data_IF_910215484756
#
_entry.id   IF_910215484756
#
_cell.length_a   1.000
_cell.length_b   1.000
_cell.length_c   1.000
_cell.angle_alpha   90.00
_cell.angle_beta   90.00
_cell.angle_gamma   90.00
#
_symmetry.space_group_name_H-M   'P 1'
#
loop_
_entity.id
_entity.type
_entity.pdbx_description
1 polymer ?
#
# COMPACT_ATOMS: atom_id res chain seq x y z
N UNK A 1 -33.19 -25.75 8.53
CA UNK A 1 -34.50 -25.49 7.42
C UNK A 1 -33.77 -24.83 6.75
N UNK A 2 -34.31 -25.01 5.28
CA UNK A 2 -33.94 -25.16 3.73
C UNK A 2 -32.84 -24.29 3.61
N UNK A 3 -31.70 -24.65 3.00
CA UNK A 3 -30.98 -23.82 2.44
C UNK A 3 -31.71 -23.54 0.85
N UNK A 4 -31.84 -22.34 0.86
CA UNK A 4 -32.34 -21.56 -0.67
C UNK A 4 -31.34 -21.55 -1.27
N UNK A 5 -31.33 -22.49 -2.38
CA UNK A 5 -29.69 -22.59 -3.26
C UNK A 5 -30.92 -22.26 -4.06
N UNK A 6 -30.10 -21.22 -5.04
CA UNK A 6 -30.40 -20.45 -6.22
C UNK A 6 -29.50 -20.63 -7.17
N UNK A 7 -29.60 -21.44 -8.05
CA UNK A 7 -28.39 -21.62 -9.14
C UNK A 7 -28.61 -20.46 -10.64
N UNK A 8 -27.92 -19.88 -10.59
CA UNK A 8 -27.62 -19.12 -12.05
C UNK A 8 -26.64 -19.78 -12.82
N UNK A 9 -26.79 -20.04 -14.21
CA UNK A 9 -25.84 -20.52 -14.91
C UNK A 9 -25.03 -21.92 -14.03
N UNK A 10 -23.63 -21.41 -14.29
CA UNK A 10 -22.71 -22.58 -13.28
C UNK A 10 -22.11 -22.31 -11.94
N UNK A 11 -22.73 -21.51 -11.44
CA UNK A 11 -23.10 -20.71 -10.19
C UNK A 11 -24.15 -21.16 -9.30
N UNK A 12 -23.95 -21.59 -8.33
CA UNK A 12 -24.66 -21.92 -6.95
C UNK A 12 -24.77 -21.02 -6.00
N UNK A 13 -26.05 -20.24 -5.66
CA UNK A 13 -25.68 -19.40 -4.13
C UNK A 13 -26.37 -20.26 -3.49
N UNK A 14 -25.53 -19.88 -2.34
CA UNK A 14 -26.27 -19.75 -1.25
C UNK A 14 -26.93 -18.65 -0.47
N UNK A 15 -27.82 -18.92 -0.04
CA UNK A 15 -28.55 -17.80 0.88
C UNK A 15 -28.04 -17.62 2.50
N UNK A 16 -27.63 -17.18 2.79
CA UNK A 16 -27.25 -17.30 4.76
C UNK A 16 -28.16 -16.81 5.34
N UNK A 17 -28.60 -17.75 6.10
CA UNK A 17 -29.90 -17.30 7.74
C UNK A 17 -29.15 -16.38 8.19
N UNK A 18 -29.82 -15.10 8.62
CA UNK A 18 -30.00 -13.94 9.86
C UNK A 18 -29.97 -14.63 10.68
N UNK A 19 -29.43 -15.93 11.63
CA UNK A 19 -28.85 -16.16 12.52
C UNK A 19 -27.15 -16.48 12.38
N UNK A 20 -26.60 -16.79 11.33
CA UNK A 20 -25.59 -16.83 10.95
C UNK A 20 -25.00 -15.24 11.10
N UNK A 21 -25.61 -14.47 10.34
CA UNK A 21 -24.75 -13.18 10.64
C UNK A 21 -24.67 -12.45 11.97
N UNK A 22 -25.90 -12.98 12.75
CA UNK A 22 -26.05 -12.18 14.14
C UNK A 22 -24.97 -12.83 15.52
N UNK A 23 -24.48 -13.85 14.77
CA UNK A 23 -23.35 -14.67 15.57
C UNK A 23 -21.87 -13.99 15.21
N UNK A 24 -22.05 -13.15 14.09
CA UNK A 24 -20.30 -12.85 13.53
C UNK A 24 -20.41 -11.84 13.88
N UNK A 25 -21.45 -10.54 14.73
CA UNK A 25 -21.42 -9.19 14.89
C UNK A 25 -20.19 -8.73 15.52
N UNK A 26 -19.12 -8.22 15.04
CA UNK A 26 -17.84 -7.57 15.68
C UNK A 26 -18.41 -6.39 16.31
N UNK A 27 -17.82 -6.00 17.58
CA UNK A 27 -18.18 -5.00 18.25
C UNK A 27 -17.59 -3.78 17.77
N UNK A 28 -18.14 -2.61 17.58
CA UNK A 28 -17.67 -1.58 16.71
C UNK A 28 -17.40 -0.89 17.68
N UNK A 29 -16.02 -0.38 17.19
CA UNK A 29 -14.60 -0.11 18.05
C UNK A 29 -14.51 1.35 17.43
N UNK A 30 -14.26 1.60 15.95
CA UNK A 30 -13.41 2.16 15.06
C UNK A 30 -14.66 3.60 14.75
N UNK A 31 -14.37 4.11 15.11
CA UNK A 31 -14.78 5.64 15.08
C UNK A 31 -14.02 6.66 13.78
N UNK A 32 -14.59 7.14 12.81
CA UNK A 32 -14.14 8.12 11.77
C UNK A 32 -12.71 8.58 11.78
N UNK A 33 -12.25 9.42 12.91
CA UNK A 33 -11.03 9.94 13.50
C UNK A 33 -9.54 8.13 13.23
N UNK A 34 -10.66 6.96 13.89
CA UNK A 34 -9.35 5.82 14.33
C UNK A 34 -9.59 5.32 12.82
N UNK A 35 -10.25 5.15 11.90
CA UNK A 35 -10.29 4.71 10.46
C UNK A 35 -9.34 5.86 9.65
N UNK A 36 -9.50 6.93 9.92
CA UNK A 36 -8.17 7.87 9.26
C UNK A 36 -6.84 7.10 9.46
N UNK A 37 -6.91 7.75 10.85
CA UNK A 37 -5.34 7.32 11.52
C UNK A 37 -4.58 5.98 10.70
N UNK A 38 -5.80 4.79 10.34
CA UNK A 38 -5.57 3.54 10.55
C UNK A 38 -4.75 3.22 8.78
N UNK A 39 -6.09 4.25 7.95
CA UNK A 39 -5.68 4.82 6.36
C UNK A 39 -4.39 5.91 6.33
N UNK A 40 -3.88 6.13 7.15
CA UNK A 40 -2.34 7.18 6.60
C UNK A 40 -1.80 5.71 7.28
N UNK A 41 -1.41 5.25 8.40
CA UNK A 41 -0.88 4.23 9.14
C UNK A 41 -0.73 3.23 7.84
N UNK A 42 -1.76 2.91 7.34
CA UNK A 42 -1.64 1.83 6.07
C UNK A 42 -0.46 2.32 4.53
N UNK A 43 -0.50 3.60 4.47
CA UNK A 43 -0.09 4.42 2.83
C UNK A 43 1.03 5.19 3.54
N UNK A 44 1.72 5.13 4.44
CA UNK A 44 3.16 5.92 4.99
C UNK A 44 3.90 5.32 4.91
N UNK A 45 4.48 3.89 4.84
CA UNK A 45 5.68 3.41 4.20
C UNK A 45 5.96 3.34 3.21
N UNK A 46 5.25 4.33 2.21
CA UNK A 46 5.17 4.42 0.59
C UNK A 46 6.45 5.83 0.76
N UNK A 47 6.66 6.84 1.10
CA UNK A 47 6.94 7.81 1.98
C UNK A 47 8.52 7.52 1.89
N UNK A 48 9.15 6.42 2.02
CA UNK A 48 9.67 5.72 2.99
C UNK A 48 10.71 4.92 1.41
N UNK A 49 9.72 4.28 0.78
CA UNK A 49 10.29 3.55 -0.75
C UNK A 49 9.45 4.16 -1.94
N UNK A 50 10.61 3.82 -2.84
CA UNK A 50 9.58 3.85 -4.25
C UNK A 50 9.98 5.10 -5.34
N UNK A 51 10.12 6.23 -4.47
CA UNK A 51 9.81 7.76 -5.13
C UNK A 51 11.28 7.95 -5.68
N UNK A 52 12.62 7.10 -5.15
CA UNK A 52 13.59 7.48 -5.36
C UNK A 52 13.98 6.72 -6.78
N UNK A 53 13.24 5.50 -7.41
CA UNK A 53 13.05 4.79 -8.29
C UNK A 53 12.43 5.50 -9.72
N UNK A 54 11.54 5.70 -8.77
CA UNK A 54 10.33 6.88 -9.81
C UNK A 54 11.54 8.40 -10.53
N UNK A 55 12.18 8.75 -9.87
CA UNK A 55 12.86 9.85 -10.11
C UNK A 55 14.10 9.57 -10.78
N UNK A 56 14.82 8.06 -10.62
CA UNK A 56 15.70 7.67 -11.15
C UNK A 56 15.70 7.49 -12.60
N UNK A 57 13.69 6.79 -12.91
CA UNK A 57 13.25 6.62 -14.27
C UNK A 57 12.79 7.28 -14.95
N UNK A 58 12.41 8.65 -14.50
CA UNK A 58 11.22 9.77 -15.10
C UNK A 58 11.86 10.99 -14.79
N UNK A 59 12.89 11.17 -13.98
CA UNK A 59 13.22 12.53 -13.55
C UNK A 59 12.40 13.02 -12.54
N UNK A 60 12.51 14.60 -12.23
CA UNK A 60 11.60 15.82 -11.86
C UNK A 60 10.08 15.99 -12.64
N UNK A 61 10.45 15.61 -13.40
CA UNK A 61 9.07 16.42 -14.37
C UNK A 61 8.79 15.11 -14.67
N UNK A 62 8.92 14.06 -14.90
CA UNK A 62 8.43 12.71 -15.17
C UNK A 62 7.38 12.12 -14.13
N UNK A 63 8.27 12.17 -12.66
CA UNK A 63 7.87 11.36 -11.65
C UNK A 63 6.39 12.80 -11.14
N UNK A 64 6.53 14.01 -10.89
CA UNK A 64 5.44 14.96 -10.95
C UNK A 64 4.66 14.83 -11.93
N UNK A 65 4.13 14.64 -13.18
CA UNK A 65 3.45 14.19 -13.97
C UNK A 65 2.69 12.92 -13.74
N UNK A 66 3.41 11.91 -13.81
CA UNK A 66 2.68 10.61 -13.42
C UNK A 66 2.25 10.55 -11.93
N UNK A 67 2.72 11.41 -11.04
CA UNK A 67 2.39 11.43 -9.47
C UNK A 67 0.63 12.23 -9.94
N UNK A 68 0.31 13.07 -10.64
CA UNK A 68 -0.78 13.93 -10.70
C UNK A 68 -1.71 12.90 -11.57
N UNK A 69 -1.95 12.27 -12.64
CA UNK A 69 -2.16 11.05 -13.23
C UNK A 69 -2.60 10.54 -12.53
N UNK A 70 -1.70 9.51 -11.61
CA UNK A 70 -2.08 8.33 -10.40
C UNK A 70 -2.88 9.40 -9.47
N UNK A 71 -2.74 10.65 -8.93
CA UNK A 71 -3.51 11.07 -8.19
C UNK A 71 -4.98 11.24 -8.44
N UNK A 72 -4.96 11.91 -9.82
CA UNK A 72 -6.66 11.89 -10.47
C UNK A 72 -7.43 10.33 -10.04
N UNK A 73 -6.78 9.48 -11.00
CA UNK A 73 -7.35 7.97 -10.70
C UNK A 73 -7.58 7.47 -9.06
N UNK A 74 -6.48 8.00 -8.28
CA UNK A 74 -6.77 7.45 -7.37
C UNK A 74 -7.83 7.94 -6.57
N UNK A 75 -8.24 9.44 -6.60
CA UNK A 75 -9.58 10.20 -6.48
C UNK A 75 -10.58 9.70 -6.66
N UNK A 76 -10.56 9.40 -8.25
CA UNK A 76 -11.86 8.53 -8.72
C UNK A 76 -12.06 6.78 -7.73
N UNK A 77 -10.94 5.77 -7.37
CA UNK A 77 -10.95 5.19 -7.08
C UNK A 77 -11.47 5.30 -5.59
N UNK A 78 -11.06 6.51 -4.88
CA UNK A 78 -11.84 6.58 -3.54
C UNK A 78 -13.34 6.81 -3.57
N UNK A 79 -13.73 7.45 -4.49
CA UNK A 79 -14.91 7.99 -4.45
C UNK A 79 -15.95 6.87 -4.88
N UNK A 80 -15.41 6.11 -5.71
CA UNK A 80 -15.99 4.83 -6.20
C UNK A 80 -16.43 3.86 -4.99
N UNK A 81 -15.21 3.60 -4.08
CA UNK A 81 -15.08 3.00 -2.78
C UNK A 81 -16.31 3.29 -1.65
N UNK A 82 -16.10 5.07 -1.74
CA UNK A 82 -16.60 5.53 -0.67
C UNK A 82 -18.41 5.56 -1.01
N UNK A 83 -18.84 5.39 -2.03
CA UNK A 83 -20.18 5.07 -2.60
C UNK A 83 -20.57 3.73 -2.73
N UNK A 84 -19.77 2.58 -2.81
CA UNK A 84 -20.02 1.40 -2.60
C UNK A 84 -20.08 0.57 -0.91
N UNK A 85 -19.10 2.03 -0.27
CA UNK A 85 -19.20 0.98 1.03
C UNK A 85 -20.09 0.84 2.23
N UNK A 86 -21.11 2.14 1.72
CA UNK A 86 -22.56 1.87 2.37
C UNK A 86 -23.48 1.34 1.56
N UNK A 87 -23.24 1.05 0.49
CA UNK A 87 -24.32 -0.03 -0.15
C UNK A 87 -24.29 -1.21 0.16
N UNK A 88 -22.52 -1.95 -0.03
CA UNK A 88 -22.59 -3.15 0.78
C UNK A 88 -21.78 -3.21 2.19
N UNK A 89 -22.55 -2.29 3.25
CA UNK A 89 -22.34 -2.50 4.23
C UNK A 89 -21.66 -4.11 5.47
N UNK A 90 -20.86 -4.85 4.24
CA UNK A 90 -20.20 -5.96 4.65
C UNK A 90 -19.09 -6.11 4.64
N UNK A 91 -18.34 -7.27 5.18
CA UNK A 91 -16.74 -7.02 5.09
C UNK A 91 -16.47 -8.62 3.90
N UNK A 92 -16.12 -7.18 2.75
CA UNK A 92 -15.80 -8.05 1.87
C UNK A 92 -14.82 -7.49 0.66
N UNK A 93 -14.27 -6.18 1.13
CA UNK A 93 -13.29 -5.53 0.35
C UNK A 93 -13.73 -5.13 -1.14
N UNK A 94 -12.50 -5.58 -1.92
CA UNK A 94 -13.09 -4.79 -3.34
C UNK A 94 -13.64 -6.19 -4.28
N UNK A 95 -13.25 -7.45 -3.66
CA UNK A 95 -13.86 -8.39 -3.91
C UNK A 95 -15.49 -8.60 -3.96
N UNK A 96 -16.06 -8.46 -2.90
CA UNK A 96 -17.70 -8.40 -2.88
C UNK A 96 -18.20 -7.16 -3.70
N UNK A 97 -17.42 -5.79 -3.86
CA UNK A 97 -18.15 -5.01 -4.99
C UNK A 97 -17.32 -5.52 -6.23
N UNK A 98 -16.44 -5.82 -6.83
CA UNK A 98 -16.27 -6.71 -8.12
C UNK A 98 -17.49 -8.09 -8.22
N UNK A 99 -17.86 -8.73 -7.04
CA UNK A 99 -18.70 -9.27 -7.36
C UNK A 99 -20.17 -9.56 -7.21
N UNK A 100 -20.53 -8.31 -7.07
CA UNK A 100 -21.63 -7.39 -7.20
C UNK A 100 -21.69 -6.94 -8.43
N UNK A 101 -20.88 -6.19 -8.87
CA UNK A 101 -20.67 -5.56 -10.22
C UNK A 101 -21.00 -6.05 -11.43
N UNK A 102 -19.94 -7.29 -11.08
CA UNK A 102 -19.32 -7.69 -12.63
C UNK A 102 -19.79 -9.40 -12.76
N UNK A 103 -20.41 -9.80 -11.32
CA UNK A 103 -20.21 -11.41 -11.07
C UNK A 103 -19.44 -11.98 -10.62
N UNK A 104 -19.29 -13.55 -10.70
CA UNK A 104 -19.28 -14.58 -10.24
C UNK A 104 -17.38 -14.25 -10.73
N UNK A 105 -17.22 -13.69 -12.26
CA UNK A 105 -15.91 -13.99 -12.64
C UNK A 105 -14.69 -12.80 -12.25
N UNK A 106 -15.81 -11.85 -12.23
CA UNK A 106 -15.23 -10.29 -11.92
C UNK A 106 -14.44 -10.63 -10.43
N UNK A 107 -15.73 -10.86 -9.56
CA UNK A 107 -15.46 -11.32 -8.08
C UNK A 107 -14.13 -12.11 -7.52
N UNK A 108 -14.09 -13.71 -8.99
CA UNK A 108 -12.92 -14.14 -9.20
C UNK A 108 -11.71 -13.46 -8.95
N UNK A 109 -11.81 -12.81 -10.24
CA UNK A 109 -10.37 -12.09 -10.86
C UNK A 109 -9.88 -11.11 -9.86
N UNK A 110 -10.93 -10.57 -9.39
CA UNK A 110 -10.05 -9.39 -8.44
C UNK A 110 -9.73 -10.36 -6.80
N UNK A 111 -10.30 -11.29 -6.42
CA UNK A 111 -9.72 -12.44 -4.96
C UNK A 111 -8.90 -12.35 -5.47
N UNK A 112 -8.43 -12.87 -6.61
CA UNK A 112 -6.92 -13.87 -6.96
C UNK A 112 -5.80 -12.55 -6.97
N UNK A 113 -6.22 -11.51 -7.19
CA UNK A 113 -5.63 -10.06 -7.50
C UNK A 113 -5.26 -9.67 -6.38
N UNK A 114 -6.27 -9.39 -5.47
CA UNK A 114 -6.13 -8.99 -3.97
C UNK A 114 -5.05 -9.91 -3.19
N UNK A 115 -5.31 -11.44 -3.67
CA UNK A 115 -4.12 -12.42 -2.92
C UNK A 115 -2.61 -12.17 -3.20
N UNK A 116 -2.66 -11.94 -4.35
CA UNK A 116 -1.24 -11.83 -4.62
C UNK A 116 -0.81 -10.26 -4.23
N UNK A 117 -1.53 -9.44 -4.46
CA UNK A 117 -1.04 -8.10 -3.74
C UNK A 117 -0.72 -8.35 -2.06
N UNK A 118 -1.56 -8.55 -1.47
CA UNK A 118 -1.36 -8.85 0.05
C UNK A 118 0.16 -10.04 0.29
N UNK A 119 -0.05 -10.97 -0.38
CA UNK A 119 1.74 -11.67 -0.52
C UNK A 119 2.55 -11.04 -0.67
N UNK A 120 2.83 -9.90 -2.34
CA UNK A 120 3.85 -9.17 -2.39
C UNK A 120 4.15 -7.98 -1.68
N UNK A 121 3.29 -7.21 -1.06
CA UNK A 121 3.33 -6.15 -0.29
C UNK A 121 4.22 -6.39 0.98
N UNK A 122 3.73 -7.43 1.92
CA UNK A 122 4.91 -7.33 2.93
C UNK A 122 6.74 -7.98 2.43
N UNK A 123 6.69 -8.88 0.73
CA UNK A 123 7.92 -8.91 0.28
C UNK A 123 7.97 -7.83 -0.15
N UNK A 124 7.99 -6.80 -0.87
CA UNK A 124 8.55 -5.33 -0.52
C UNK A 124 8.67 -4.87 0.19
N UNK A 125 8.08 -4.82 1.21
CA UNK A 125 7.88 -4.10 2.41
C UNK A 125 9.48 -4.23 3.50
N UNK A 126 9.83 -5.88 3.11
CA UNK A 126 10.89 -6.13 3.69
C UNK A 126 11.96 -6.51 3.04
N UNK A 127 11.91 -6.21 1.96
CA UNK A 127 12.96 -5.82 0.88
C UNK A 127 13.45 -4.33 1.25
N UNK A 128 13.10 -3.29 1.45
CA UNK A 128 13.21 -2.08 1.73
C UNK A 128 13.33 -2.07 3.53
N UNK A 129 12.99 -2.66 4.08
CA UNK A 129 13.53 -2.83 5.59
C UNK A 129 14.37 -2.74 5.49
N UNK A 130 15.33 -4.63 4.60
CA UNK A 130 16.29 -4.67 4.83
C UNK A 130 17.72 -4.19 4.15
N UNK A 131 17.07 -3.07 3.04
CA UNK A 131 18.48 -2.43 2.67
C UNK A 131 18.54 -1.19 3.29
N UNK A 132 17.52 -1.18 4.26
CA UNK A 132 17.61 0.07 5.52
C UNK A 132 18.84 -0.42 6.31
N UNK A 133 18.30 -1.36 7.06
CA UNK A 133 18.91 -2.31 7.98
C UNK A 133 20.32 -2.61 7.71
N UNK A 134 20.65 -3.23 6.72
CA UNK A 134 22.14 -3.43 5.54
C UNK A 134 22.91 -1.99 5.67
N UNK A 135 22.37 -1.04 5.48
CA UNK A 135 23.12 0.50 5.16
C UNK A 135 23.90 1.07 6.39
N UNK A 136 22.48 0.90 7.22
CA UNK A 136 22.86 1.16 9.21
C UNK A 136 23.98 0.36 9.51
N UNK A 137 23.51 -1.53 9.24
CA UNK A 137 24.71 -2.17 10.36
C UNK A 137 26.10 -2.03 9.48
N UNK A 138 26.00 -1.81 8.28
CA UNK A 138 27.55 -1.73 7.34
C UNK A 138 27.90 -0.35 7.39
N UNK A 139 27.73 0.92 7.99
CA UNK A 139 27.95 1.98 8.35
C UNK A 139 28.36 1.81 10.18
N UNK A 140 27.60 1.24 10.57
CA UNK A 140 28.22 1.81 12.36
C UNK A 140 28.62 0.20 12.90
N UNK A 141 28.60 -0.74 12.34
CA UNK A 141 29.02 -1.96 13.13
C UNK A 141 29.53 -2.78 12.14
N UNK A 142 29.90 -2.17 10.76
CA UNK A 142 30.95 -2.81 9.73
C UNK A 142 30.59 -4.48 9.36
N UNK A 143 29.34 -4.41 9.73
CA UNK A 143 28.49 -6.06 9.50
C UNK A 143 27.77 -5.68 8.88
N UNK A 144 27.93 -6.79 7.51
CA UNK A 144 27.21 -6.59 6.29
C UNK A 144 27.01 -8.36 6.01
N UNK A 145 26.20 -9.11 7.01
CA UNK A 145 25.70 -10.40 6.38
C UNK A 145 24.72 -9.96 4.94
N UNK A 146 24.83 -11.28 4.40
CA UNK A 146 24.17 -11.96 3.16
C UNK A 146 22.59 -11.50 3.60
N UNK A 147 21.68 -10.47 2.38
CA UNK A 147 21.30 -9.71 2.44
C UNK A 147 19.58 -11.04 2.89
N UNK A 148 19.47 -12.07 2.32
CA UNK A 148 18.65 -13.03 2.51
C UNK A 148 18.13 -13.03 4.66
N UNK A 149 19.66 -13.17 5.09
CA UNK A 149 19.85 -12.40 6.73
C UNK A 149 18.97 -12.18 7.10
N UNK A 150 18.64 -10.52 6.37
CA UNK A 150 17.53 -9.71 7.62
C UNK A 150 16.37 -10.37 6.82
N UNK A 151 15.72 -10.71 5.39
CA UNK A 151 14.76 -11.19 5.28
C UNK A 151 14.39 -11.86 5.99
N UNK A 152 15.21 -13.20 6.78
CA UNK A 152 14.81 -14.29 7.25
C UNK A 152 14.39 -13.67 9.03
N UNK A 153 15.23 -12.55 9.57
CA UNK A 153 15.16 -11.62 10.96
C UNK A 153 13.72 -11.05 10.93
N UNK A 154 13.71 -10.17 9.95
CA UNK A 154 12.11 -9.36 9.63
C UNK A 154 10.45 -10.46 9.44
N UNK A 155 11.01 -11.46 8.85
CA UNK A 155 9.81 -12.24 9.03
C UNK A 155 9.48 -12.77 10.38
N UNK A 156 10.27 -13.52 10.86
CA UNK A 156 10.61 -13.92 12.01
C UNK A 156 9.54 -12.64 13.09
N UNK A 157 10.41 -11.74 12.78
CA UNK A 157 9.70 -10.94 13.94
C UNK A 157 8.56 -10.40 13.53
N UNK A 158 7.47 -10.27 11.89
CA UNK A 158 6.59 -9.82 11.71
C UNK A 158 5.62 -11.09 12.25
N UNK A 159 5.79 -12.50 12.01
CA UNK A 159 5.28 -13.40 12.26
C UNK A 159 4.79 -14.00 12.94
N UNK A 160 6.32 -13.30 14.32
CA UNK A 160 6.08 -13.48 15.79
C UNK A 160 5.14 -12.94 16.28
N UNK A 161 5.39 -11.38 15.90
CA UNK A 161 4.26 -10.45 16.23
C UNK A 161 2.71 -10.89 15.78
N UNK A 162 2.63 -11.19 14.18
CA UNK A 162 1.10 -11.74 14.31
C UNK A 162 0.52 -13.31 15.25
N UNK A 163 1.88 -13.97 15.00
CA UNK A 163 1.02 -14.82 16.69
C UNK A 163 0.59 -14.16 17.66
N UNK A 164 1.45 -13.24 18.12
CA UNK A 164 1.42 -12.56 19.99
C UNK A 164 -0.41 -12.05 19.82
N UNK A 165 -0.68 -11.69 18.84
CA UNK A 165 -2.26 -11.30 18.64
C UNK A 165 -2.34 -10.24 18.36
N UNK A 166 -3.32 -9.78 17.66
CA UNK A 166 -4.01 -8.56 16.61
C UNK A 166 -3.85 -7.23 17.92
N UNK A 167 -4.06 -7.35 19.04
CA UNK A 167 -4.27 -6.00 20.06
C UNK A 167 -2.68 -6.00 19.46
N UNK A 168 -1.91 -5.96 20.29
CA UNK A 168 -0.64 -5.94 20.10
C UNK A 168 0.25 -5.11 18.29
N UNK A 169 -0.13 -6.11 18.06
CA UNK A 169 -0.13 -5.55 16.49
C UNK A 169 -0.62 -3.98 16.03
N UNK A 170 -2.18 -4.06 16.38
CA UNK A 170 -2.45 -2.30 16.49
C UNK A 170 -1.72 -1.33 17.21
N UNK A 171 -1.05 -2.13 18.47
CA UNK A 171 -0.55 -1.15 19.15
C UNK A 171 0.36 -0.48 18.21
N UNK A 172 1.20 -1.49 18.14
CA UNK A 172 2.41 -1.28 17.23
C UNK A 172 2.73 -0.43 16.11
N UNK A 173 1.93 -1.06 15.21
CA UNK A 173 1.08 0.03 14.35
C UNK A 173 0.94 1.51 14.40
N UNK A 174 0.20 1.59 15.49
CA UNK A 174 -0.01 3.33 15.54
C UNK A 174 1.23 3.98 15.84
N UNK A 175 2.05 3.31 16.82
CA UNK A 175 3.59 3.43 17.94
C UNK A 175 4.15 3.70 16.36
N UNK A 176 4.62 2.77 15.59
CA UNK A 176 5.03 3.13 14.01
C UNK A 176 4.69 4.14 13.36
N UNK A 177 3.15 4.56 13.13
CA UNK A 177 2.89 5.50 11.89
C UNK A 177 3.66 6.97 12.80
N UNK A 178 3.07 6.82 14.19
CA UNK A 178 3.73 8.22 14.66
C UNK A 178 4.72 8.28 14.96
N UNK A 179 6.13 7.47 14.81
CA UNK A 179 7.58 7.79 14.75
C UNK A 179 7.39 8.08 13.64
N UNK A 180 6.86 7.23 12.48
CA UNK A 180 7.39 7.53 11.08
C UNK A 180 6.84 9.22 10.71
N UNK A 181 5.65 10.02 10.98
CA UNK A 181 5.34 10.79 10.98
C UNK A 181 6.64 11.99 11.20
N UNK A 182 6.94 11.74 12.86
CA UNK A 182 7.83 12.66 12.99
C UNK A 182 9.20 12.72 12.92
N UNK A 183 9.98 11.43 11.97
CA UNK A 183 10.60 11.08 10.93
C UNK A 183 10.45 12.44 9.42
N UNK A 184 9.35 11.63 9.20
CA UNK A 184 9.15 12.87 8.18
C UNK A 184 9.08 14.28 8.37
N UNK A 185 8.94 14.76 8.88
CA UNK A 185 8.53 16.16 10.12
C UNK A 185 9.76 16.31 9.82
N UNK A 186 10.43 15.92 10.26
CA UNK A 186 12.20 16.13 10.40
C UNK A 186 12.97 16.51 9.14
N UNK A 187 12.74 15.17 8.35
CA UNK A 187 13.43 15.43 7.00
C UNK A 187 12.97 16.41 6.07
N UNK A 188 11.25 16.99 5.94
CA UNK A 188 10.99 18.06 5.27
C UNK A 188 11.71 19.31 5.82
N UNK A 189 11.69 19.40 6.93
CA UNK A 189 12.24 20.79 8.13
C UNK A 189 13.60 20.74 7.58
N UNK A 190 14.63 19.68 7.86
CA UNK A 190 16.12 19.36 7.21
C UNK A 190 16.26 20.16 5.22
N UNK A 191 15.11 19.49 4.88
CA UNK A 191 15.20 19.71 3.29
C UNK A 191 14.88 21.21 3.08
N UNK A 192 14.38 21.68 3.97
CA UNK A 192 14.30 23.31 3.93
C UNK A 192 15.39 24.45 3.39
N UNK A 193 16.52 23.50 4.51
CA UNK A 193 17.99 24.66 4.51
C UNK A 193 18.67 24.10 3.33
N UNK A 194 18.85 22.99 2.83
CA UNK A 194 19.81 22.53 1.71
C UNK A 194 18.85 22.31 0.32
N UNK A 195 17.42 23.41 0.23
CA UNK A 195 16.73 22.83 -1.03
C UNK A 195 17.23 23.95 -1.90
N UNK A 196 17.68 23.44 -3.54
CA UNK A 196 18.28 23.93 -4.54
C UNK A 196 17.89 23.56 -5.69
N UNK A 197 17.15 24.51 -6.36
CA UNK A 197 16.72 24.64 -7.98
C UNK A 197 16.91 23.31 -8.75
N UNK A 198 18.41 23.78 -8.63
CA UNK A 198 19.13 22.53 -9.54
C UNK A 198 18.89 21.10 -9.28
N UNK A 199 18.73 21.14 -8.17
CA UNK A 199 18.54 19.92 -7.66
C UNK A 199 17.02 18.57 -8.62
N UNK A 200 16.43 19.79 -9.22
CA UNK A 200 15.38 19.59 -10.13
C UNK A 200 15.66 18.62 -11.17
N UNK A 201 16.95 19.38 -11.69
CA UNK A 201 16.91 18.89 -13.07
C UNK A 201 18.46 18.25 -12.81
N UNK A 202 18.84 17.90 -11.71
CA UNK A 202 20.30 17.19 -11.84
C UNK A 202 19.95 15.79 -12.51
N UNK A 203 19.63 15.19 -13.29
CA UNK A 203 19.68 14.30 -14.11
C UNK A 203 20.04 14.55 -15.65
N UNK A 204 21.10 14.56 -16.30
CA UNK A 204 21.36 14.49 -17.72
C UNK A 204 20.50 14.32 -18.58
N UNK A 205 20.09 15.15 -19.51
CA UNK A 205 18.91 14.35 -20.28
C UNK A 205 19.77 13.59 -21.93
N UNK A 206 18.80 13.08 -22.16
CA UNK A 206 19.22 11.46 -22.99
C UNK A 206 18.36 12.25 -24.12
N UNK A 207 19.87 11.57 -25.67
CA UNK A 207 18.70 11.98 -27.06
C UNK A 207 18.10 13.21 -27.13
N UNK A 208 18.79 14.36 -26.61
CA UNK A 208 18.85 15.97 -26.93
C UNK A 208 17.37 16.25 -26.65
N UNK A 209 16.88 15.78 -25.12
CA UNK A 209 15.46 15.72 -24.37
C UNK A 209 15.72 17.08 -23.16
N UNK A 210 14.99 17.66 -22.94
CA UNK A 210 14.83 18.81 -22.19
C UNK A 210 14.97 18.08 -20.55
N UNK A 211 16.12 19.08 -19.95
CA UNK A 211 16.23 19.01 -18.50
C UNK A 211 15.31 18.72 -17.42
N UNK A 212 13.86 19.20 -17.80
CA UNK A 212 13.07 18.32 -17.20
C UNK A 212 12.22 17.38 -17.31
N UNK A 213 12.35 16.73 -18.25
CA UNK A 213 12.09 15.08 -19.06
C UNK A 213 13.27 14.57 -19.64
N UNK A 214 14.39 14.54 -18.74
CA UNK A 214 15.56 13.77 -19.31
C UNK A 214 15.25 12.54 -20.19
N UNK A 215 14.58 11.34 -20.26
CA UNK A 215 13.89 10.51 -20.92
C UNK A 215 12.95 10.90 -21.94
N UNK A 216 12.53 11.98 -22.05
CA UNK A 216 11.27 12.33 -22.71
C UNK A 216 10.01 12.31 -22.02
N UNK A 217 8.80 12.73 -22.43
CA UNK A 217 7.72 12.64 -21.91
C UNK A 217 6.66 11.85 -22.13
N UNK A 218 7.06 10.62 -22.78
CA UNK A 218 6.24 9.85 -22.73
C UNK A 218 7.01 8.55 -21.68
N UNK A 219 7.80 8.32 -22.48
CA UNK A 219 8.81 6.72 -21.93
C UNK A 219 9.52 7.60 -20.39
N UNK A 220 9.81 8.93 -20.04
CA UNK A 220 9.98 9.20 -18.73
C UNK A 220 8.72 8.80 -17.65
N UNK A 221 7.79 9.60 -18.36
CA UNK A 221 5.96 8.89 -17.07
C UNK A 221 5.95 7.64 -17.33
N UNK A 222 5.63 6.57 -18.40
CA UNK A 222 5.07 5.38 -18.43
C UNK A 222 6.05 4.08 -18.36
N UNK A 223 7.13 4.33 -18.72
CA UNK A 223 8.07 3.54 -18.27
C UNK A 223 8.34 2.38 -17.26
#
# INVERSE_FOLDING_TARGET
MEEQQRTIGAVTYREADEEYFAQRKLRRFAGAWSLWALGVAAVISGDFSGWNFGLDAGGFGGLLVATVIITIMYFGLCYSIAEMSPAQPHTGGAYSFSRSAMGPWGGFATGVAETIEYVVTPAVIVTFAASYLQSIFNSWFDWSPATWVWWAILYLIFVGLNVVGVEASFRFTVFICLLSLGILAVFYVASLWDFSWSNLTNIAPEGGNSDWFPFGTVEGVFL
#
